data_IF_828905279918
#
_entry.id   IF_828905279918
#
_cell.length_a   1.000
_cell.length_b   1.000
_cell.length_c   1.000
_cell.angle_alpha   90.00
_cell.angle_beta   90.00
_cell.angle_gamma   90.00
#
_symmetry.space_group_name_H-M   'P 1'
#
loop_
_entity.id
_entity.type
_entity.pdbx_description
1 polymer ?
#
# COMPACT_ATOMS: atom_id res chain seq x y z
N UNK A 1 -13.02 13.56 18.58
CA UNK A 1 -13.53 12.76 18.61
C UNK A 1 -14.54 12.17 18.40
N UNK A 2 -15.29 12.89 17.47
CA UNK A 2 -16.49 12.11 16.35
C UNK A 2 -16.40 11.53 15.51
N UNK A 3 -15.22 12.21 14.32
CA UNK A 3 -15.12 11.62 13.51
C UNK A 3 -14.08 10.05 13.70
N UNK A 4 -13.70 10.08 14.79
CA UNK A 4 -13.16 8.64 15.16
C UNK A 4 -14.22 7.53 15.40
N UNK A 5 -15.19 8.02 15.97
CA UNK A 5 -16.52 7.45 16.82
C UNK A 5 -17.19 6.67 15.17
N UNK A 6 -17.32 8.02 14.19
CA UNK A 6 -18.11 7.29 13.00
C UNK A 6 -17.87 6.56 12.21
N UNK A 7 -15.94 6.58 11.91
CA UNK A 7 -15.27 5.36 11.25
C UNK A 7 -15.18 3.84 12.27
N UNK A 8 -15.67 3.69 13.38
CA UNK A 8 -16.06 2.91 13.82
C UNK A 8 -16.91 2.44 13.75
N UNK A 9 -18.13 2.93 13.99
CA UNK A 9 -19.81 2.68 13.66
C UNK A 9 -19.41 2.42 12.22
N UNK A 10 -19.24 2.98 11.19
CA UNK A 10 -18.85 2.44 9.82
C UNK A 10 -18.52 1.26 9.35
N UNK A 11 -17.37 0.95 9.94
CA UNK A 11 -16.32 -0.38 9.71
C UNK A 11 -17.37 -1.87 10.62
N UNK A 12 -18.42 -1.26 11.76
CA UNK A 12 -19.02 -2.25 12.36
C UNK A 12 -20.87 -2.17 11.94
N UNK A 13 -20.74 -1.64 10.90
CA UNK A 13 -22.22 -1.67 10.66
C UNK A 13 -23.51 -1.04 11.24
N UNK A 14 -22.98 -0.18 12.06
CA UNK A 14 -23.47 0.71 13.49
C UNK A 14 -24.55 1.94 13.62
N UNK A 15 -24.52 2.49 11.83
CA UNK A 15 -25.16 3.55 11.73
C UNK A 15 -24.65 4.54 11.96
N UNK A 16 -22.93 5.22 11.57
CA UNK A 16 -22.73 6.26 11.43
C UNK A 16 -23.68 7.79 11.59
N UNK A 17 -23.19 8.38 12.17
CA UNK A 17 -23.89 10.08 11.66
C UNK A 17 -23.49 10.26 10.59
N UNK A 18 -22.48 10.28 10.29
CA UNK A 18 -22.02 10.67 8.80
C UNK A 18 -21.37 9.82 8.28
N UNK A 19 -21.22 9.90 6.90
CA UNK A 19 -19.99 8.88 6.47
C UNK A 19 -19.01 9.04 6.50
N UNK A 20 -17.92 8.27 6.94
CA UNK A 20 -16.55 8.88 7.11
C UNK A 20 -15.62 8.63 5.44
N UNK A 21 -15.31 10.19 5.14
CA UNK A 21 -14.48 10.31 4.13
C UNK A 21 -13.33 10.63 4.45
N UNK A 22 -12.11 10.50 3.68
CA UNK A 22 -11.04 10.89 3.79
C UNK A 22 -10.18 11.17 2.34
N UNK A 23 -9.62 11.88 1.85
CA UNK A 23 -8.99 12.17 0.60
C UNK A 23 -7.78 12.24 0.24
N UNK A 24 -7.16 11.78 -0.10
CA UNK A 24 -5.23 11.31 0.09
C UNK A 24 -5.21 12.33 -1.46
N UNK A 25 -3.89 13.33 -1.05
CA UNK A 25 -3.54 13.84 -1.94
C UNK A 25 -2.11 13.78 -2.36
N UNK A 26 -1.44 13.33 -3.53
CA UNK A 26 -0.23 13.00 -4.09
C UNK A 26 0.80 13.71 -4.03
N UNK A 27 1.91 13.57 -3.71
CA UNK A 27 2.99 14.74 -3.37
C UNK A 27 3.18 15.60 -4.47
N UNK A 28 3.01 15.17 -6.05
CA UNK A 28 3.15 15.98 -7.05
C UNK A 28 2.02 16.92 -7.45
N UNK A 29 0.71 17.12 -6.54
CA UNK A 29 -0.46 18.17 -6.36
C UNK A 29 -0.01 18.99 -5.25
N UNK A 30 0.61 18.65 -4.28
CA UNK A 30 0.96 19.69 -3.23
C UNK A 30 2.45 20.26 -3.71
N UNK A 31 3.21 19.84 -4.56
CA UNK A 31 4.42 20.45 -4.95
C UNK A 31 3.80 21.42 -6.10
N UNK A 32 2.55 20.85 -7.05
CA UNK A 32 2.23 22.29 -7.67
C UNK A 32 1.78 23.10 -7.68
N UNK A 33 1.08 23.09 -6.38
CA UNK A 33 -0.06 23.42 -5.96
C UNK A 33 0.08 24.36 -4.83
N UNK A 34 1.16 23.82 -4.14
CA UNK A 34 1.47 24.98 -2.88
C UNK A 34 0.41 24.80 -1.66
N UNK A 35 0.72 25.95 -1.19
CA UNK A 35 0.14 27.03 -0.19
C UNK A 35 -1.33 27.08 -0.54
N UNK A 36 -1.31 27.36 -1.89
CA UNK A 36 -3.35 27.49 -2.80
C UNK A 36 -3.61 26.00 -2.19
N UNK A 37 -2.94 25.01 -1.97
CA UNK A 37 -3.81 23.55 -2.17
C UNK A 37 -3.58 23.67 -0.55
N UNK A 38 -3.16 24.21 -0.08
CA UNK A 38 -2.99 24.28 1.74
C UNK A 38 -3.82 24.49 1.97
N UNK A 39 -4.57 25.90 1.62
CA UNK A 39 -5.45 26.97 2.02
C UNK A 39 -6.50 26.22 1.49
N UNK A 40 -6.78 25.77 0.52
CA UNK A 40 -8.10 24.93 0.19
C UNK A 40 -8.11 23.81 1.12
N UNK A 41 -7.30 22.46 1.40
CA UNK A 41 -7.23 21.36 2.62
C UNK A 41 -7.78 22.52 3.91
N UNK A 42 -7.36 23.10 4.32
CA UNK A 42 -7.26 23.74 5.57
C UNK A 42 -9.15 23.76 5.65
N UNK A 43 -9.59 24.33 4.99
CA UNK A 43 -11.05 24.74 4.92
C UNK A 43 -11.61 23.35 5.00
N UNK A 44 -11.12 22.43 4.72
CA UNK A 44 -12.22 21.16 5.14
C UNK A 44 -11.36 20.30 5.99
N UNK A 45 -11.35 20.45 7.03
CA UNK A 45 -10.36 19.35 7.72
C UNK A 45 -11.07 17.99 8.06
N UNK A 46 -12.13 17.89 7.89
CA UNK A 46 -13.12 16.82 8.13
C UNK A 46 -12.54 15.71 7.09
N UNK A 47 -12.09 16.21 5.84
CA UNK A 47 -11.53 15.43 4.61
C UNK A 47 -10.27 15.15 4.42
N UNK A 48 -9.30 16.17 5.19
CA UNK A 48 -7.97 16.49 4.66
C UNK A 48 -7.15 16.29 6.31
N UNK A 49 -7.89 16.49 7.01
CA UNK A 49 -7.45 15.92 8.56
C UNK A 49 -6.97 17.39 9.10
N UNK A 50 -6.43 17.87 9.78
CA UNK A 50 -5.82 19.33 10.97
C UNK A 50 -4.78 20.09 9.91
N UNK A 51 -5.32 21.48 9.65
CA UNK A 51 -4.38 21.92 9.21
C UNK A 51 -2.36 21.61 8.96
N UNK A 52 -2.12 21.92 8.15
CA UNK A 52 -0.35 21.67 8.76
C UNK A 52 0.00 23.24 7.80
N UNK A 53 0.61 23.98 8.53
CA UNK A 53 1.15 25.38 8.52
C UNK A 53 2.50 25.06 8.11
N UNK A 54 3.39 24.18 8.19
CA UNK A 54 4.67 23.85 8.51
C UNK A 54 4.74 22.60 7.10
N UNK A 55 3.76 22.61 6.73
CA UNK A 55 4.02 21.59 5.33
C UNK A 55 5.22 21.82 4.56
N UNK A 56 6.04 20.87 4.57
CA UNK A 56 7.16 21.04 3.30
C UNK A 56 6.46 20.69 1.61
N UNK A 57 6.14 21.34 0.95
CA UNK A 57 5.69 20.93 -0.31
C UNK A 57 6.97 20.22 -1.26
N UNK A 58 7.66 20.15 -1.25
CA UNK A 58 8.91 19.76 -1.89
C UNK A 58 9.56 17.87 -1.42
N UNK A 59 8.68 17.66 -0.06
CA UNK A 59 9.30 16.52 0.76
C UNK A 59 8.60 15.52 -0.18
N UNK A 60 9.19 14.87 -0.51
CA UNK A 60 9.18 13.72 -1.40
C UNK A 60 9.94 12.39 -1.35
N UNK A 61 9.49 10.80 -1.05
CA UNK A 61 10.50 9.62 -0.45
C UNK A 61 9.76 8.66 -1.56
N UNK A 62 10.59 7.89 -1.37
CA UNK A 62 10.31 6.12 -1.52
C UNK A 62 10.06 6.25 -2.99
N UNK A 63 8.84 6.02 -3.26
CA UNK A 63 8.70 5.23 -4.93
C UNK A 63 8.28 6.85 -5.73
N UNK A 64 7.57 7.29 -4.63
CA UNK A 64 7.39 8.42 -5.40
C UNK A 64 8.45 9.46 -5.77
N UNK A 65 9.94 9.15 -5.82
CA UNK A 65 10.87 9.83 -6.68
C UNK A 65 10.92 9.33 -7.92
N UNK A 66 11.09 10.33 -8.63
CA UNK A 66 11.42 9.73 -10.43
C UNK A 66 12.93 9.10 -10.52
N UNK A 67 12.36 8.00 -11.50
CA UNK A 67 13.90 7.02 -11.64
C UNK A 67 13.59 5.65 -10.91
N UNK A 68 13.92 4.45 -11.00
CA UNK A 68 14.27 3.09 -10.91
C UNK A 68 14.19 2.74 -9.53
N UNK A 69 13.43 2.31 -8.78
CA UNK A 69 14.14 1.51 -7.29
C UNK A 69 13.64 0.33 -7.64
N UNK A 70 14.38 -0.46 -6.47
CA UNK A 70 14.27 -1.94 -6.18
C UNK A 70 13.84 -1.98 -4.73
N UNK A 71 13.02 -2.71 -5.02
CA UNK A 71 12.07 -3.00 -3.48
C UNK A 71 12.97 -4.38 -2.81
N UNK A 72 12.65 -4.53 -1.58
CA UNK A 72 12.88 -5.58 -0.98
C UNK A 72 12.82 -6.85 -1.37
N UNK A 73 11.70 -6.80 -2.25
CA UNK A 73 11.59 -8.23 -2.69
C UNK A 73 11.75 -8.47 -4.24
N UNK A 74 12.49 -7.44 -4.72
CA UNK A 74 13.12 -7.73 -6.06
C UNK A 74 12.79 -6.78 -7.01
N UNK A 75 11.23 -6.39 -6.49
CA UNK A 75 11.29 -5.91 -7.82
C UNK A 75 11.18 -4.14 -8.34
N UNK A 76 11.58 -4.25 -9.36
CA UNK A 76 12.16 -2.59 -10.15
C UNK A 76 10.92 -1.86 -10.26
N UNK A 77 10.34 -0.85 -9.57
CA UNK A 77 9.59 0.15 -10.07
C UNK A 77 10.42 1.49 -10.77
N UNK A 78 9.64 1.65 -11.63
CA UNK A 78 9.67 3.38 -12.23
C UNK A 78 8.80 3.88 -11.86
N UNK A 79 9.68 5.23 -11.89
CA UNK A 79 8.75 6.61 -11.74
C UNK A 79 9.05 7.38 -12.64
N UNK A 80 8.08 8.20 -13.70
CA UNK A 80 8.49 9.04 -14.71
C UNK A 80 8.64 10.64 -14.59
N UNK A 81 7.62 10.49 -12.86
CA UNK A 81 7.21 11.88 -12.74
C UNK A 81 7.66 11.83 -10.62
N UNK A 82 8.65 12.72 -10.36
CA UNK A 82 8.40 13.49 -8.91
C UNK A 82 7.26 13.39 -8.67
N UNK A 83 7.25 12.96 -7.42
CA UNK A 83 5.66 13.21 -6.70
C UNK A 83 4.23 12.40 -7.37
N UNK A 84 4.30 11.29 -8.58
CA UNK A 84 3.71 10.43 -9.27
C UNK A 84 3.81 8.80 -8.23
N UNK A 85 2.94 8.38 -8.42
CA UNK A 85 3.25 6.62 -8.38
C UNK A 85 3.83 6.37 -9.12
N UNK A 86 4.70 5.09 -8.37
CA UNK A 86 5.33 4.57 -9.55
C UNK A 86 4.22 2.98 -10.05
N UNK A 87 5.63 2.65 -11.23
CA UNK A 87 4.69 1.20 -11.59
C UNK A 87 5.91 0.31 -11.53
N UNK A 88 5.34 -0.94 -11.27
CA UNK A 88 6.51 -2.41 -11.45
C UNK A 88 6.81 -2.60 -12.92
N UNK A 89 7.92 -2.50 -13.31
CA UNK A 89 8.17 -2.86 -14.91
C UNK A 89 9.31 -3.75 -14.59
N UNK A 90 9.82 -4.48 -13.45
CA UNK A 90 10.56 -5.95 -13.65
C UNK A 90 10.34 -6.79 -12.53
N UNK A 91 10.30 -8.24 -12.58
CA UNK A 91 9.43 -8.85 -11.78
C UNK A 91 10.38 -9.66 -11.39
N UNK A 92 10.85 -10.39 -10.29
CA UNK A 92 11.47 -11.29 -9.67
C UNK A 92 11.44 -12.62 -10.16
N UNK A 93 10.15 -12.88 -10.78
CA UNK A 93 9.90 -14.35 -10.97
C UNK A 93 9.18 -14.24 -12.21
N UNK A 94 10.49 -13.83 -13.64
CA UNK A 94 9.37 -13.85 -15.28
C UNK A 94 9.19 -15.90 -15.42
N UNK A 95 9.74 -16.79 -14.70
CA UNK A 95 9.24 -17.73 -14.97
C UNK A 95 8.93 -18.61 -13.99
N UNK A 96 8.26 -19.42 -14.05
CA UNK A 96 7.64 -20.59 -12.99
C UNK A 96 8.65 -21.39 -12.41
N UNK A 97 9.73 -21.27 -13.07
CA UNK A 97 11.20 -22.19 -12.06
C UNK A 97 11.90 -21.02 -11.24
N UNK A 98 11.63 -19.78 -11.53
CA UNK A 98 12.58 -18.78 -10.81
C UNK A 98 11.02 -18.81 -9.18
N UNK A 99 10.66 -18.98 -9.18
CA UNK A 99 9.55 -19.56 -7.79
C UNK A 99 10.43 -19.72 -6.92
N UNK A 100 11.31 -21.22 -7.13
CA UNK A 100 12.11 -22.24 -6.14
C UNK A 100 13.12 -21.51 -5.73
N UNK A 101 13.57 -20.41 -6.33
CA UNK A 101 14.73 -19.28 -6.07
C UNK A 101 14.01 -18.28 -5.46
N UNK A 102 13.03 -17.56 -5.16
CA UNK A 102 12.26 -16.47 -4.32
C UNK A 102 12.67 -16.54 -3.24
N UNK A 103 13.25 -15.69 -2.53
CA UNK A 103 13.09 -15.66 -0.96
C UNK A 103 12.47 -14.24 -0.71
N UNK A 104 11.66 -14.33 0.38
CA UNK A 104 10.48 -13.23 1.35
C UNK A 104 11.40 -12.26 1.70
N UNK A 105 11.48 -11.23 1.81
CA UNK A 105 11.79 -10.20 2.84
C UNK A 105 12.37 -10.74 4.11
N UNK A 106 13.78 -10.55 5.21
CA UNK A 106 13.69 -11.36 5.96
C UNK A 106 13.29 -9.91 7.00
N UNK A 107 13.90 -8.97 6.53
CA UNK A 107 13.20 -7.81 7.17
C UNK A 107 11.26 -7.36 7.39
N UNK A 108 11.19 -6.86 8.31
CA UNK A 108 9.56 -6.36 8.23
C UNK A 108 9.43 -5.12 7.52
N UNK A 109 8.58 -5.24 6.52
CA UNK A 109 8.83 -3.89 5.62
C UNK A 109 7.15 -3.28 5.81
N UNK A 110 6.61 -3.69 6.91
CA UNK A 110 5.26 -2.98 7.12
C UNK A 110 4.19 -3.45 6.53
N UNK A 111 2.92 -3.13 5.97
CA UNK A 111 2.29 -3.84 5.42
C UNK A 111 1.85 -3.00 4.59
N UNK A 112 2.19 -3.26 3.50
CA UNK A 112 2.44 -2.29 1.73
C UNK A 112 0.80 -2.58 1.58
N UNK A 113 0.70 -1.68 0.75
CA UNK A 113 -1.03 -1.43 -0.18
C UNK A 113 -0.02 -2.53 -1.52
N UNK A 114 -0.94 -3.37 -1.33
CA UNK A 114 -1.13 -4.97 -2.29
C UNK A 114 -0.46 -6.15 -1.28
N UNK A 115 -1.25 -6.46 -0.85
CA UNK A 115 -1.58 -7.23 0.11
C UNK A 115 -1.08 -9.10 -0.26
N UNK A 116 -2.32 -9.89 -1.27
CA UNK A 116 -1.66 -10.81 -1.84
C UNK A 116 -1.61 -10.91 -3.24
N UNK A 117 -3.08 -9.77 -3.67
CA UNK A 117 -3.34 -10.35 -5.28
C UNK A 117 -2.10 -9.58 -6.19
N UNK A 118 -1.78 -7.89 -5.72
CA UNK A 118 -1.49 -7.37 -6.07
C UNK A 118 0.15 -7.75 -6.14
N UNK A 119 0.58 -8.36 -5.08
CA UNK A 119 2.17 -8.41 -4.55
C UNK A 119 2.64 -9.47 -5.34
N UNK A 120 0.97 -10.65 -5.74
CA UNK A 120 1.88 -11.51 -7.00
C UNK A 120 1.92 -11.24 -8.10
N UNK A 121 1.04 -10.20 -8.36
CA UNK A 121 1.63 -9.62 -9.69
C UNK A 121 3.01 -8.87 -10.14
N UNK A 122 3.14 -8.32 -8.61
CA UNK A 122 4.50 -7.57 -8.82
C UNK A 122 5.37 -8.43 -8.84
N UNK A 123 5.25 -9.71 -7.86
CA UNK A 123 6.53 -10.92 -8.36
C UNK A 123 6.25 -11.13 -9.84
N UNK A 124 5.47 -11.43 -10.16
CA UNK A 124 5.14 -12.30 -11.25
C UNK A 124 4.82 -11.94 -13.01
N UNK A 125 4.90 -10.33 -12.82
CA UNK A 125 3.58 -9.77 -13.57
C UNK A 125 2.26 -9.98 -13.50
N UNK A 126 1.89 -9.37 -14.00
CA UNK A 126 0.37 -9.31 -14.32
C UNK A 126 0.08 -10.42 -15.36
N UNK A 127 -0.08 -10.62 -16.69
CA UNK A 127 -0.52 -11.39 -17.54
C UNK A 127 0.34 -12.65 -17.29
N UNK A 128 1.37 -12.91 -16.93
CA UNK A 128 1.91 -14.42 -16.31
C UNK A 128 0.94 -15.07 -15.43
N UNK A 129 1.02 -14.04 -14.06
CA UNK A 129 -0.23 -14.35 -12.92
C UNK A 129 -1.56 -14.71 -13.30
N UNK A 130 -2.27 -14.09 -14.53
CA UNK A 130 -3.77 -14.79 -14.86
C UNK A 130 -3.34 -15.69 -15.89
N UNK A 131 -2.18 -16.08 -16.10
CA UNK A 131 -2.18 -17.07 -16.80
C UNK A 131 -2.12 -18.38 -15.73
N UNK A 132 -1.25 -18.29 -14.91
CA UNK A 132 -0.64 -19.32 -13.42
C UNK A 132 -1.66 -19.57 -12.83
N UNK A 133 -3.08 -18.31 -12.61
CA UNK A 133 -4.45 -18.36 -12.27
C UNK A 133 -5.32 -19.66 -13.22
N UNK A 134 -5.39 -19.32 -14.20
CA UNK A 134 -6.17 -19.95 -15.05
C UNK A 134 -5.38 -21.85 -15.24
N UNK A 135 -3.89 -21.74 -15.41
CA UNK A 135 -3.08 -23.06 -15.72
C UNK A 135 -2.90 -24.30 -13.77
N UNK A 136 -3.40 -23.78 -13.21
CA UNK A 136 -3.07 -23.58 -12.03
C UNK A 136 -2.03 -24.79 -11.32
N UNK A 137 -0.37 -24.43 -11.94
CA UNK A 137 0.89 -24.35 -11.84
C UNK A 137 1.28 -25.36 -10.19
N UNK A 138 2.00 -26.30 -9.80
CA UNK A 138 2.29 -26.11 -8.66
C UNK A 138 3.37 -25.10 -8.34
N UNK A 139 3.57 -24.06 -9.12
CA UNK A 139 4.62 -22.69 -8.65
C UNK A 139 3.76 -22.08 -7.98
N UNK A 140 2.07 -22.10 -8.74
CA UNK A 140 1.52 -21.03 -8.45
C UNK A 140 1.28 -21.17 -6.51
N UNK A 141 1.15 -22.56 -6.16
CA UNK A 141 0.52 -22.62 -4.79
C UNK A 141 2.18 -22.29 -3.75
N UNK A 142 3.19 -22.86 -4.47
CA UNK A 142 4.49 -22.30 -3.73
C UNK A 142 4.45 -20.91 -3.85
N UNK A 143 4.34 -19.95 -4.56
CA UNK A 143 4.42 -18.02 -4.51
C UNK A 143 3.42 -17.91 -3.82
N UNK A 144 2.05 -18.43 -3.89
CA UNK A 144 1.07 -18.55 -2.90
C UNK A 144 1.48 -17.99 -0.95
N UNK A 145 2.40 -19.49 -1.43
CA UNK A 145 2.00 -19.76 0.61
C UNK A 145 3.63 -18.87 0.79
N UNK A 146 4.98 -18.68 -0.12
CA UNK A 146 5.55 -17.33 -0.05
C UNK A 146 5.04 -16.71 0.81
N UNK A 147 4.08 -15.75 -0.10
CA UNK A 147 3.91 -14.40 -0.04
C UNK A 147 2.82 -14.51 1.44
N UNK A 148 1.89 -15.22 1.97
CA UNK A 148 1.31 -16.26 2.84
C UNK A 148 1.80 -15.97 3.79
N UNK A 149 2.93 -16.45 4.17
CA UNK A 149 4.14 -16.42 5.27
C UNK A 149 4.79 -16.07 5.37
N UNK A 150 4.66 -14.45 4.59
CA UNK A 150 5.01 -13.63 5.03
C UNK A 150 4.27 -12.76 5.29
N UNK A 151 3.25 -12.21 4.62
CA UNK A 151 2.37 -11.60 5.60
C UNK A 151 1.52 -12.26 6.90
N UNK A 152 1.78 -13.27 6.64
CA UNK A 152 1.04 -13.88 8.21
C UNK A 152 2.12 -13.29 9.61
N UNK A 153 3.75 -14.05 9.18
CA UNK A 153 4.88 -13.00 9.69
C UNK A 153 4.85 -11.66 10.24
N UNK A 154 4.16 -10.65 8.98
CA UNK A 154 3.94 -9.38 9.41
C UNK A 154 2.94 -8.55 10.45
N UNK A 155 1.70 -9.82 10.28
CA UNK A 155 0.99 -9.57 10.55
C UNK A 155 1.30 -9.41 12.27
N UNK A 156 1.83 -11.10 12.77
CA UNK A 156 1.96 -11.22 13.95
C UNK A 156 3.12 -10.39 14.45
N UNK A 157 3.98 -9.58 13.94
CA UNK A 157 4.88 -8.81 14.24
C UNK A 157 4.26 -7.63 14.91
N UNK A 158 3.53 -6.67 14.35
CA UNK A 158 2.64 -6.10 14.53
C UNK A 158 1.45 -6.01 15.89
N UNK A 159 0.79 -7.23 16.13
CA UNK A 159 -0.17 -7.45 16.81
C UNK A 159 0.60 -6.86 17.93
N UNK A 160 1.82 -7.33 18.59
CA UNK A 160 2.02 -6.90 20.36
C UNK A 160 1.87 -5.23 20.18
N UNK A 161 2.12 -4.77 19.25
CA UNK A 161 2.35 -3.05 19.48
C UNK A 161 0.93 -2.50 18.90
N UNK A 162 0.35 -3.37 19.24
CA UNK A 162 -1.56 -2.84 18.65
C UNK A 162 -2.41 -3.20 20.12
N UNK A 163 -1.17 -3.99 21.41
CA UNK A 163 -1.80 -4.21 22.78
C UNK A 163 -1.93 -3.03 23.42
N UNK A 164 -3.38 -2.75 24.17
CA UNK A 164 -3.33 -0.92 24.53
C UNK A 164 -4.25 -0.19 23.67
N UNK A 165 -3.64 -0.29 22.60
CA UNK A 165 -4.47 0.92 21.59
C UNK A 165 -5.31 0.53 20.99
N UNK A 166 -6.61 1.88 21.67
CA UNK A 166 -8.67 1.40 20.67
C UNK A 166 -8.54 3.08 20.05
N UNK A 167 -9.14 2.54 18.68
CA UNK A 167 -9.07 0.91 18.43
C UNK A 167 -8.00 0.25 17.73
N UNK A 168 -8.27 -1.00 17.70
CA UNK A 168 -6.90 -1.39 16.84
C UNK A 168 -7.44 -2.22 15.63
N UNK A 169 -7.22 -1.13 14.77
CA UNK A 169 -7.68 -1.65 13.55
C UNK A 169 -5.57 -1.94 12.42
N UNK A 170 -6.05 -3.26 11.82
CA UNK A 170 -5.17 -3.23 10.76
C UNK A 170 -5.76 -3.06 9.77
N UNK A 171 -5.30 -1.93 8.74
CA UNK A 171 -5.48 -2.03 7.25
C UNK A 171 -4.66 -2.85 6.32
N UNK A 172 -4.73 -3.52 5.43
CA UNK A 172 -4.22 -3.82 4.34
C UNK A 172 -5.51 -4.00 3.22
N UNK A 173 -4.53 -2.77 1.87
CA UNK A 173 -5.75 -3.24 0.47
C UNK A 173 -5.11 -4.20 -0.50
N UNK A 174 -5.80 -4.31 -1.09
CA UNK A 174 -5.16 -5.06 -2.51
C UNK A 174 -6.33 -5.07 -3.29
N UNK A 175 -6.27 -5.22 -4.30
CA UNK A 175 -6.81 -5.13 -5.82
C UNK A 175 -7.83 -6.30 -6.41
N UNK A 176 -8.69 -6.79 -5.42
CA UNK A 176 -9.27 -8.13 -5.66
C UNK A 176 -10.38 -7.58 -6.32
N UNK A 177 -11.16 -6.49 -6.45
CA UNK A 177 -11.98 -5.95 -7.11
C UNK A 177 -13.36 -5.33 -6.30
#
# INVERSE_FOLDING_TARGET
MAIHDDRMKAMLFEGPSQIPVSVGILPAAWRLHREKLNDVAAKYPSLFGPENRDRDFDAVGGTYVAGEHIDAWGCVWSNLCTGMESIVTGHPVPTRDDVRTLKAPEKDVGTPHGFMFLRLTDLRGFEEMMIDFAEEPPELQMLLDIVRDYNVRQVSNMLPGLIGAEPRIVYFGDDLG
#
